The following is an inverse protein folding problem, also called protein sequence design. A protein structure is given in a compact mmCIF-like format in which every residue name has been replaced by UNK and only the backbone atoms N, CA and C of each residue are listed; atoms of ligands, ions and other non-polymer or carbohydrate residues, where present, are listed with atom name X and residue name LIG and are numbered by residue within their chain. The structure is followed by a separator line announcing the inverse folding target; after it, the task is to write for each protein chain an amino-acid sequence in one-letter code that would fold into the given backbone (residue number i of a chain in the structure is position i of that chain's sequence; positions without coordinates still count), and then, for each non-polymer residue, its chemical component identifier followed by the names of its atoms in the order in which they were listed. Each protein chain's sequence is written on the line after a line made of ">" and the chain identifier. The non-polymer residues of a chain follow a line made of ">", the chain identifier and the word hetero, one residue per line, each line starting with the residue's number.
data_IF_347557033635
#
_entry.id   IF_347557033635
#
_cell.length_a   1.000
_cell.length_b   1.000
_cell.length_c   1.000
_cell.angle_alpha   90.00
_cell.angle_beta   90.00
_cell.angle_gamma   90.00
#
_symmetry.space_group_name_H-M   'P 1'
#
loop_
_entity.id
_entity.type
_entity.pdbx_description
1 polymer ?
#
# COMPACT_ATOMS: atom_id res chain seq x y z
N UNK A 1 10.11 7.41 -14.88
CA UNK A 1 10.07 6.60 -13.74
C UNK A 1 9.49 6.37 -12.70
N UNK A 2 9.05 7.11 -11.69
CA UNK A 2 8.04 7.16 -11.34
C UNK A 2 6.95 7.90 -11.02
N UNK A 3 6.08 7.91 -12.03
CA UNK A 3 4.91 8.99 -12.37
C UNK A 3 3.80 9.72 -11.16
N UNK A 4 3.44 8.88 -10.38
CA UNK A 4 2.79 8.94 -9.69
C UNK A 4 2.91 9.42 -8.40
N UNK A 5 2.22 10.16 -7.73
CA UNK A 5 2.43 10.91 -6.41
C UNK A 5 1.96 10.28 -5.35
N UNK A 6 2.46 9.51 -4.07
CA UNK A 6 1.60 8.68 -3.82
C UNK A 6 1.29 9.65 -2.26
N UNK A 7 -0.09 9.33 -1.98
CA UNK A 7 -0.84 10.26 -0.39
C UNK A 7 -1.27 9.13 0.19
N UNK A 8 -0.54 8.83 1.48
CA UNK A 8 -1.03 7.97 2.80
C UNK A 8 -1.90 8.80 3.18
N UNK A 9 -2.78 8.73 3.78
CA UNK A 9 -4.13 9.41 4.99
C UNK A 9 -4.20 8.18 5.85
N UNK A 10 -4.73 9.31 6.74
CA UNK A 10 -5.19 8.34 8.10
C UNK A 10 -6.92 7.10 7.56
N UNK A 11 -6.91 6.20 7.33
CA UNK A 11 -8.47 5.78 7.00
C UNK A 11 -9.34 5.69 8.25
N UNK A 12 -10.67 5.66 7.74
CA UNK A 12 -11.95 5.60 8.83
C UNK A 12 -12.08 4.85 9.51
N UNK A 13 -11.02 3.53 9.48
CA UNK A 13 -11.89 1.93 9.80
C UNK A 13 -10.89 1.79 10.75
N UNK A 14 -9.79 2.88 11.03
CA UNK A 14 -8.33 2.23 12.38
C UNK A 14 -8.10 3.73 12.77
N UNK A 15 -6.89 3.22 13.68
CA UNK A 15 -5.89 4.60 14.44
C UNK A 15 -4.68 3.65 13.91
N UNK A 16 -3.98 4.24 13.09
CA UNK A 16 -3.02 3.48 12.27
C UNK A 16 -2.92 1.82 12.57
N UNK A 17 -2.47 0.86 12.63
CA UNK A 17 -2.57 -0.11 12.89
C UNK A 17 -3.44 -0.74 13.83
N UNK A 18 -4.50 0.01 14.57
CA UNK A 18 -5.24 -0.31 16.03
C UNK A 18 -6.40 -0.87 14.79
N UNK A 19 -6.57 -1.93 15.43
CA UNK A 19 -8.36 -2.52 14.74
C UNK A 19 -7.93 -3.04 13.34
N UNK A 20 -6.86 -3.09 12.52
CA UNK A 20 -6.47 -3.17 11.23
C UNK A 20 -7.20 -4.81 11.47
N UNK A 21 -7.50 -5.53 12.05
CA UNK A 21 -8.03 -7.27 12.43
C UNK A 21 -9.33 -7.12 12.48
N UNK A 22 -9.93 -5.52 13.08
CA UNK A 22 -11.33 -5.72 13.03
C UNK A 22 -11.94 -5.68 11.92
N UNK A 23 -13.45 -6.34 12.57
CA UNK A 23 -14.62 -6.89 11.48
C UNK A 23 -14.88 -5.26 10.16
N UNK A 24 -14.66 -4.11 10.73
CA UNK A 24 -14.84 -2.99 9.81
C UNK A 24 -13.98 -2.54 9.01
N UNK A 25 -12.14 -3.07 9.78
CA UNK A 25 -11.47 -2.70 8.28
C UNK A 25 -11.42 -3.87 7.74
N UNK A 26 -11.47 -4.75 7.94
CA UNK A 26 -11.58 -6.35 6.94
C UNK A 26 -12.48 -5.84 5.70
N UNK A 27 -13.48 -5.26 6.22
CA UNK A 27 -14.53 -5.64 5.61
C UNK A 27 -14.39 -4.17 4.43
N UNK A 28 -12.94 -3.28 4.73
CA UNK A 28 -13.06 -1.89 3.71
C UNK A 28 -11.59 -2.45 2.51
N UNK A 29 -11.34 -3.51 2.71
CA UNK A 29 -10.25 -4.28 2.14
C UNK A 29 -10.72 -4.75 1.10
N UNK A 30 -9.66 -4.60 -0.30
CA UNK A 30 -10.36 -5.18 -1.92
C UNK A 30 -8.95 -6.03 -1.83
N UNK A 31 -9.97 -7.40 -2.45
CA UNK A 31 -8.77 -8.64 -2.08
C UNK A 31 -8.40 -8.95 -1.29
N UNK A 32 -8.69 -8.62 0.04
CA UNK A 32 -8.22 -9.10 2.07
C UNK A 32 -6.96 -7.90 1.74
N UNK A 33 -6.41 -7.08 1.01
CA UNK A 33 -5.02 -5.88 1.03
C UNK A 33 -6.35 -4.90 1.47
N UNK A 34 -4.99 -3.92 1.67
CA UNK A 34 -5.44 -2.17 1.58
C UNK A 34 -5.76 -1.64 -0.01
N UNK A 35 -6.76 -1.46 0.10
CA UNK A 35 -7.21 -0.57 -1.24
C UNK A 35 -6.05 0.73 -1.75
N UNK A 36 -5.89 0.40 -2.64
CA UNK A 36 -5.11 1.64 -3.32
C UNK A 36 -6.55 2.29 -4.56
N UNK A 37 -6.12 3.49 -3.84
CA UNK A 37 -7.28 4.58 -4.75
C UNK A 37 -6.34 4.96 -6.02
N UNK A 38 -7.51 4.30 -7.70
CA UNK A 38 -6.39 4.90 -8.69
C UNK A 38 -7.65 5.89 -9.84
N UNK A 39 -6.82 6.72 -10.00
CA UNK A 39 -7.60 7.43 -11.08
C UNK A 39 -8.16 6.27 -12.31
N UNK A 40 -9.07 6.35 -12.60
CA UNK A 40 -9.43 5.70 -14.10
C UNK A 40 -8.96 6.09 -15.77
N UNK A 41 -7.88 6.88 -15.69
CA UNK A 41 -7.01 7.18 -16.75
C UNK A 41 -5.37 6.56 -16.82
N UNK A 42 -5.26 6.33 -15.16
CA UNK A 42 -3.95 5.70 -14.65
C UNK A 42 -4.12 4.24 -14.47
N UNK A 43 -5.35 3.63 -14.04
CA UNK A 43 -5.60 2.36 -14.62
C UNK A 43 -6.10 1.71 -15.65
N UNK A 44 -6.32 2.32 -16.89
CA UNK A 44 -6.21 1.89 -18.57
C UNK A 44 -4.94 1.81 -19.00
N UNK A 45 -4.10 3.22 -18.40
CA UNK A 45 -2.91 2.96 -19.31
C UNK A 45 -2.12 1.73 -18.78
N UNK A 46 -2.41 1.02 -17.56
CA UNK A 46 -1.67 0.11 -16.89
C UNK A 46 -2.69 -0.93 -17.46
N UNK A 47 -3.46 -1.32 -17.61
CA UNK A 47 -4.23 -2.72 -17.47
C UNK A 47 -5.32 -3.21 -16.71
N UNK A 48 -5.30 -2.22 -15.59
CA UNK A 48 -5.42 -2.13 -14.41
C UNK A 48 -6.58 -2.22 -14.42
N UNK A 49 -7.82 -3.04 -13.67
CA UNK A 49 -9.53 -3.24 -13.25
C UNK A 49 -9.52 -3.14 -11.62
N UNK A 50 -10.21 -2.59 -11.79
CA UNK A 50 -10.98 -1.88 -10.58
C UNK A 50 -10.84 -3.54 -9.49
N UNK A 51 -10.84 -4.23 -8.26
CA UNK A 51 -10.37 -5.20 -7.89
C UNK A 51 -8.98 -5.91 -7.87
N UNK A 52 -8.36 -5.77 -8.90
CA UNK A 52 -7.35 -6.35 -8.89
C UNK A 52 -6.44 -6.25 -7.92
N UNK A 53 -5.45 -7.59 -7.67
CA UNK A 53 -4.23 -7.55 -7.04
C UNK A 53 -3.14 -6.30 -7.76
N UNK A 54 -2.63 -5.13 -7.42
CA UNK A 54 -1.55 -4.23 -7.78
C UNK A 54 -0.61 -4.50 -7.25
N UNK A 55 0.62 -4.25 -7.81
CA UNK A 55 1.84 -4.09 -6.89
C UNK A 55 2.66 -2.07 -7.12
N UNK A 56 2.80 -1.52 -6.12
CA UNK A 56 3.25 -0.27 -6.00
C UNK A 56 4.30 -0.65 -5.68
N UNK A 57 5.51 -0.17 -6.20
CA UNK A 57 6.97 0.07 -6.23
C UNK A 57 7.37 0.91 -6.00
N UNK A 58 8.79 1.18 -5.79
CA UNK A 58 10.00 2.69 -5.96
C UNK A 58 11.24 2.14 -5.49
N UNK A 59 12.18 2.94 -5.62
CA UNK A 59 13.57 2.40 -5.49
C UNK A 59 13.85 1.75 -3.98
N UNK A 60 12.55 2.39 -2.99
CA UNK A 60 12.92 1.79 -1.50
C UNK A 60 12.28 0.74 -1.28
N UNK A 61 11.60 0.21 -2.20
CA UNK A 61 10.42 -1.23 -1.57
C UNK A 61 8.89 -1.43 -2.70
N UNK A 62 8.72 -2.54 -2.41
CA UNK A 62 7.59 -2.88 -3.11
C UNK A 62 6.32 -3.54 -1.76
N UNK A 63 4.90 -2.90 -2.51
CA UNK A 63 3.75 -3.57 -1.64
C UNK A 63 2.58 -4.40 -2.62
N UNK A 64 1.79 -5.04 -2.33
CA UNK A 64 0.98 -5.47 -3.08
C UNK A 64 -0.58 -4.58 -2.35
N UNK A 65 -1.53 -4.38 -2.98
CA UNK A 65 -2.65 -3.70 -2.33
C UNK A 65 -4.10 -4.26 -3.65
N UNK A 66 -4.92 -4.04 -3.31
CA UNK A 66 -6.37 -4.46 -4.30
C UNK A 66 -6.50 -2.80 -4.52
N UNK A 67 -7.06 -3.05 -5.92
CA UNK A 67 -7.10 -1.56 -6.43
C UNK A 67 -8.43 -1.10 -6.67
N UNK A 68 -8.77 0.05 -6.35
CA UNK A 68 -10.03 0.34 -6.39
C UNK A 68 -10.09 1.93 -6.88
N UNK A 69 -10.58 1.66 -8.49
CA UNK A 69 -10.58 2.14 -9.45
C UNK A 69 -11.56 3.30 -9.38
N UNK A 70 -11.27 4.48 -9.49
CA UNK A 70 -12.30 5.70 -9.21
C UNK A 70 -11.85 7.07 -9.71
N UNK A 71 -12.88 8.20 -9.77
CA UNK A 71 -12.51 9.17 -10.36
C UNK A 71 -12.67 10.37 -9.37
N UNK A 72 -12.36 9.60 -7.93
CA UNK A 72 -12.94 10.16 -6.85
C UNK A 72 -10.85 10.83 -6.24
N UNK A 73 -9.97 9.86 -7.00
CA UNK A 73 -8.52 10.78 -7.11
C UNK A 73 -8.13 11.44 -8.09
N UNK A 74 -7.39 12.19 -8.14
CA UNK A 74 -7.20 13.52 -9.26
C UNK A 74 -6.19 12.34 -10.16
N UNK A 75 -6.22 12.52 -11.48
CA UNK A 75 -5.06 11.91 -12.20
C UNK A 75 -3.51 11.90 -11.99
N UNK A 76 -2.81 11.08 -12.22
CA UNK A 76 -1.20 11.15 -11.63
C UNK A 76 -1.15 10.81 -10.28
N UNK A 77 -2.50 10.46 -9.46
CA UNK A 77 -2.15 10.47 -8.07
C UNK A 77 -2.29 9.40 -7.22
N UNK A 78 -2.03 8.70 -6.32
CA UNK A 78 -2.52 7.38 -6.11
C UNK A 78 -3.21 7.29 -4.43
N UNK A 79 -3.59 7.07 -3.93
CA UNK A 79 -4.08 6.61 -2.35
C UNK A 79 -4.18 5.43 -1.70
N UNK A 80 -3.21 5.32 -0.55
CA UNK A 80 -2.93 4.24 0.08
C UNK A 80 -2.86 4.53 1.40
N UNK A 81 -3.76 4.22 2.24
CA UNK A 81 -3.72 4.39 3.59
C UNK A 81 -2.87 3.87 4.94
N UNK A 82 -2.61 4.47 5.66
CA UNK A 82 -1.61 4.12 6.80
C UNK A 82 -2.31 3.08 7.53
N UNK A 83 -0.98 2.07 8.34
CA UNK A 83 -1.73 1.60 9.62
C UNK A 83 -2.49 0.07 8.75
N UNK A 84 -2.03 -0.46 7.31
CA UNK A 84 -2.00 -1.44 7.13
C UNK A 84 -1.05 -2.46 7.97
N UNK A 85 -1.07 -3.52 8.26
CA UNK A 85 -0.03 -4.23 8.91
C UNK A 85 0.76 -5.38 7.91
N UNK A 86 2.10 -4.70 8.21
CA UNK A 86 2.85 -4.79 8.08
C UNK A 86 3.21 -6.49 7.24
N UNK A 87 3.21 -7.56 6.01
CA UNK A 87 3.19 -8.74 5.87
C UNK A 87 3.82 -9.12 4.75
N UNK A 88 5.22 -9.15 5.52
CA UNK A 88 6.55 -9.80 4.36
C UNK A 88 6.51 -10.73 3.95
N UNK A 89 6.31 -10.89 2.28
CA UNK A 89 6.69 -12.57 1.71
C UNK A 89 7.86 -12.87 2.10
N UNK A 90 8.95 -12.57 2.79
CA UNK A 90 10.02 -13.44 3.52
C UNK A 90 10.66 -12.59 4.81
N UNK A 91 10.08 -12.93 5.58
CA UNK A 91 10.30 -12.59 6.81
C UNK A 91 11.41 -12.40 7.36
N UNK A 92 12.07 -11.27 7.71
CA UNK A 92 13.06 -10.75 8.30
C UNK A 92 14.59 -10.35 6.75
N UNK A 93 14.00 -10.62 5.81
CA UNK A 93 14.56 -10.13 4.61
C UNK A 93 14.61 -8.45 4.67
N UNK A 94 15.58 -7.61 4.37
CA UNK A 94 15.09 -6.45 3.82
C UNK A 94 14.95 -6.67 2.49
N UNK A 95 14.07 -5.46 2.24
CA UNK A 95 13.42 -5.18 0.87
C UNK A 95 12.45 -6.13 0.53
N UNK A 96 12.00 -6.80 1.06
CA UNK A 96 11.07 -8.04 1.24
C UNK A 96 9.70 -6.96 0.65
N UNK A 97 8.80 -7.63 -0.08
CA UNK A 97 7.47 -7.56 -0.30
C UNK A 97 6.76 -7.92 0.46
N UNK A 98 5.85 -6.51 0.96
CA UNK A 98 5.00 -6.41 1.68
C UNK A 98 3.63 -7.03 1.07
N UNK A 99 2.95 -7.97 1.61
CA UNK A 99 2.14 -8.31 0.90
C UNK A 99 0.47 -7.95 0.96
N UNK A 100 0.59 -6.88 2.36
CA UNK A 100 -0.91 -6.30 2.37
C UNK A 100 -1.16 -5.08 2.54
N UNK A 101 -0.47 -4.07 1.68
CA UNK A 101 -0.23 -3.10 1.46
C UNK A 101 -0.07 -1.63 2.05
N UNK A 102 0.99 -2.10 3.19
CA UNK A 102 1.94 -1.03 4.09
C UNK A 102 2.65 0.06 3.51
N UNK A 103 2.09 1.18 3.07
CA UNK A 103 2.67 2.09 1.95
C UNK A 103 4.39 2.78 2.79
N UNK A 104 4.59 2.65 3.92
CA UNK A 104 5.51 2.85 5.02
C UNK A 104 6.87 2.18 4.34
N UNK A 105 6.43 1.09 3.45
CA UNK A 105 7.66 0.52 2.29
C UNK A 105 8.18 1.54 1.37
N UNK A 106 7.09 2.10 1.04
CA UNK A 106 7.75 3.17 -0.19
C UNK A 106 7.93 4.40 0.68
N UNK A 107 8.04 5.06 1.59
CA UNK A 107 8.26 6.73 1.95
C UNK A 107 9.59 6.90 2.60
N UNK A 108 10.26 7.86 2.37
CA UNK A 108 11.39 8.05 2.87
C UNK A 108 11.50 8.59 4.07
N UNK A 109 12.62 8.29 4.11
CA UNK A 109 13.01 7.73 5.79
C UNK A 109 14.50 9.39 5.95
N UNK A 110 13.89 10.33 5.50
CA UNK A 110 14.83 11.52 5.29
C UNK A 110 14.08 12.86 6.47
N UNK A 111 15.23 13.47 7.00
CA UNK A 111 14.55 14.42 7.79
C UNK A 111 13.85 15.48 6.82
N UNK A 112 13.00 16.48 7.30
CA UNK A 112 11.98 17.35 6.61
C UNK A 112 12.77 18.85 6.63
N UNK A 113 13.40 19.02 7.75
CA UNK A 113 14.45 20.08 7.44
C UNK A 113 15.75 19.42 8.45
N UNK A 114 16.85 20.20 8.15
CA UNK A 114 18.23 20.27 9.26
C UNK A 114 17.29 21.19 10.70
N UNK A 115 16.49 21.57 11.10
CA UNK A 115 15.88 21.83 12.29
C UNK A 115 15.17 21.07 12.70
N UNK A 116 14.06 20.18 12.19
CA UNK A 116 12.87 19.60 12.51
C UNK A 116 13.36 18.11 12.10
N UNK A 117 13.42 17.31 13.16
CA UNK A 117 13.23 15.66 12.93
C UNK A 117 11.95 15.57 12.47
N UNK A 118 11.08 15.40 11.52
CA UNK A 118 9.97 14.97 11.01
C UNK A 118 10.20 14.38 9.87
N UNK A 119 8.89 13.17 10.06
CA UNK A 119 9.08 12.07 9.03
C UNK A 119 8.95 12.84 7.37
N UNK A 120 9.38 13.09 6.69
CA UNK A 120 9.39 13.09 5.73
C UNK A 120 8.10 12.26 4.65
N UNK A 121 7.12 12.01 4.65
CA UNK A 121 6.15 11.04 4.08
C UNK A 121 5.80 11.80 2.89
N UNK A 122 5.78 12.86 2.66
CA UNK A 122 5.84 13.63 1.19
C UNK A 122 6.94 14.72 0.89
N UNK A 123 7.47 14.46 -0.44
CA UNK A 123 6.46 13.80 -1.21
C UNK A 123 7.01 12.01 -1.98
N UNK A 124 6.15 11.51 -1.99
CA UNK A 124 6.83 9.71 -2.29
C UNK A 124 6.24 9.88 -3.73
N UNK A 125 7.18 9.45 -4.75
CA UNK A 125 6.61 9.14 -5.97
C UNK A 125 6.78 7.30 -6.02
N UNK A 126 5.72 6.95 -7.02
CA UNK A 126 6.00 5.45 -7.21
C UNK A 126 5.69 5.45 -8.73
N UNK A 127 5.73 3.95 -8.55
CA UNK A 127 4.89 3.35 -10.11
C UNK A 127 4.07 2.20 -9.31
N UNK A 128 2.64 2.02 -10.11
CA UNK A 128 1.67 0.78 -9.86
C UNK A 128 1.84 0.19 -11.03
N UNK A 129 1.47 -1.68 -11.14
CA UNK A 129 1.26 -2.15 -12.28
C UNK A 129 0.43 -3.30 -11.85
N UNK A 130 -0.43 -4.17 -12.09
CA UNK A 130 -0.69 -5.27 -12.33
C UNK A 130 -0.09 -6.12 -11.96
N UNK A 131 -0.44 -6.97 -10.37
CA UNK A 131 0.38 -8.13 -10.39
C UNK A 131 0.28 -9.41 -11.36
N UNK A 132 1.06 -9.86 -11.93
CA UNK A 132 0.81 -11.11 -12.23
C UNK A 132 1.55 -12.42 -12.06
N UNK A 133 1.06 -13.24 -11.98
CA UNK A 133 1.43 -14.31 -11.22
C UNK A 133 1.07 -15.38 -10.22
N UNK A 134 1.06 -15.97 -9.50
CA UNK A 134 -0.12 -16.39 -7.90
C UNK A 134 0.11 -15.36 -6.82
N UNK A 135 -0.22 -15.04 -6.66
CA UNK A 135 -0.92 -14.06 -5.57
C UNK A 135 -0.87 -14.87 -4.39
N UNK A 136 0.64 -14.36 -3.31
CA UNK A 136 0.95 -14.43 -2.15
C UNK A 136 0.21 -14.45 -1.01
N UNK A 137 -0.14 -15.89 -0.34
CA UNK A 137 -1.17 -15.81 0.84
C UNK A 137 -0.96 -14.52 2.21
N UNK A 138 -1.95 -13.82 2.46
CA UNK A 138 -1.99 -13.12 3.86
C UNK A 138 -1.86 -13.81 4.98
N UNK A 139 -0.76 -13.87 5.54
CA UNK A 139 -0.44 -14.45 6.95
C UNK A 139 -0.38 -12.95 8.15
N UNK A 140 -0.44 -11.95 7.44
CA UNK A 140 -0.59 -10.96 9.21
C UNK A 140 -1.67 -11.61 10.18
N UNK A 141 -2.53 -11.93 9.68
CA UNK A 141 -3.85 -12.11 10.79
C UNK A 141 -4.00 -14.00 11.08
N UNK A 142 -3.12 -14.76 10.78
CA UNK A 142 -2.61 -16.10 11.19
C UNK A 142 -2.53 -16.08 12.64
N UNK A 143 -2.75 -17.22 13.01
CA UNK A 143 -2.31 -17.35 14.36
C UNK A 143 -0.99 -17.38 14.62
N UNK A 144 -0.14 -17.05 15.61
CA UNK A 144 0.86 -17.62 15.95
C UNK A 144 1.31 -19.48 15.92
N UNK A 145 2.24 -19.53 15.24
CA UNK A 145 2.72 -21.09 15.47
C UNK A 145 2.84 -21.42 16.38
N UNK A 146 2.28 -22.11 17.31
CA UNK A 146 2.98 -22.77 18.19
C UNK A 146 3.91 -23.49 18.57
N UNK A 147 4.70 -23.71 19.01
CA UNK A 147 5.98 -25.11 18.77
C UNK A 147 5.83 -26.01 19.75
#
# INVERSE_FOLDING_TARGET
>A
QYPLHLISNQPRARLHSQLDGGVVSQASKVSGREPVWINPQDAAARGILDGDVVRLYNDRGTCLAGALVTDEIRHGVVQLATGARYDPLEPGAVGSLDKHGNPNVLTMDTETSKLAESTSAQPTLVEIERYEGPVPELTVFAPPEID
#
